data_IF_192375195503
#
_entry.id   IF_192375195503
#
_cell.length_a   1.000
_cell.length_b   1.000
_cell.length_c   1.000
_cell.angle_alpha   90.00
_cell.angle_beta   90.00
_cell.angle_gamma   90.00
#
_symmetry.space_group_name_H-M   'P 1'
#
loop_
_entity.id
_entity.type
_entity.pdbx_description
1 polymer ?
#
# COMPACT_ATOMS: atom_id res chain seq x y z
N UNK A 1 -17.64 -3.02 35.40
CA UNK A 1 -19.04 -2.41 36.11
C UNK A 1 -18.78 -1.58 36.86
N UNK A 2 -17.24 -0.97 37.57
CA UNK A 2 -17.35 0.00 38.61
C UNK A 2 -16.93 1.19 37.55
N UNK A 3 -16.29 1.06 36.55
CA UNK A 3 -15.73 2.34 35.70
C UNK A 3 -16.53 2.59 34.38
N UNK A 4 -18.05 2.42 33.88
CA UNK A 4 -18.94 2.87 33.42
C UNK A 4 -19.94 3.64 34.46
N UNK A 5 -19.19 4.95 33.76
CA UNK A 5 -20.02 5.84 33.95
C UNK A 5 -18.58 7.00 33.89
N UNK A 6 -17.63 7.14 34.31
CA UNK A 6 -16.30 7.88 34.76
C UNK A 6 -15.62 7.91 33.32
N UNK A 7 -15.63 7.16 32.23
CA UNK A 7 -14.24 6.90 31.32
C UNK A 7 -15.64 6.67 30.40
N UNK A 8 -15.20 7.49 28.87
CA UNK A 8 -15.89 6.87 28.20
C UNK A 8 -15.59 5.31 27.15
N UNK A 9 -16.35 4.62 26.90
CA UNK A 9 -16.13 3.23 26.43
C UNK A 9 -15.15 2.55 25.58
N UNK A 10 -14.52 3.99 24.80
CA UNK A 10 -13.41 3.52 24.24
C UNK A 10 -11.96 3.57 25.08
N UNK A 11 -11.70 4.95 26.00
CA UNK A 11 -10.99 4.78 27.09
C UNK A 11 -10.63 3.71 28.28
N UNK A 12 -11.76 3.06 27.95
CA UNK A 12 -12.25 2.01 29.43
C UNK A 12 -11.46 0.42 28.20
N UNK A 13 -11.66 0.65 27.13
CA UNK A 13 -11.63 -0.57 26.24
C UNK A 13 -10.12 -0.21 26.34
N UNK A 14 -8.97 0.54 25.99
CA UNK A 14 -8.17 1.00 25.50
C UNK A 14 -7.43 0.53 27.21
N UNK A 15 -7.67 1.01 28.41
CA UNK A 15 -7.10 0.38 29.81
C UNK A 15 -7.57 -0.74 30.02
N UNK A 16 -8.51 -1.64 29.35
CA UNK A 16 -8.42 -2.90 29.33
C UNK A 16 -7.37 -3.44 28.45
N UNK A 17 -7.56 -3.10 27.18
CA UNK A 17 -6.19 -3.95 26.57
C UNK A 17 -5.43 -4.04 26.99
N UNK A 18 -4.70 -2.51 27.80
CA UNK A 18 -3.54 -2.41 28.38
C UNK A 18 -3.04 -3.34 30.10
N UNK A 19 -4.19 -3.89 30.54
CA UNK A 19 -4.18 -4.56 32.09
C UNK A 19 -3.82 -2.87 32.52
N UNK A 20 -4.99 -2.21 32.48
CA UNK A 20 -4.56 -1.11 33.65
C UNK A 20 -6.26 -0.82 34.45
N UNK A 21 -6.92 -1.76 34.10
CA UNK A 21 -8.58 -1.55 34.79
C UNK A 21 -8.34 -1.77 36.16
N UNK A 22 -7.64 -2.69 36.33
CA UNK A 22 -7.49 -2.56 38.37
C UNK A 22 -6.45 -1.07 38.54
N UNK A 23 -5.43 -0.67 37.72
CA UNK A 23 -4.79 0.64 38.45
C UNK A 23 -5.78 1.69 38.67
N UNK A 24 -6.54 1.91 37.45
CA UNK A 24 -7.77 2.89 36.97
C UNK A 24 -8.89 2.79 38.56
N UNK A 25 -8.76 1.32 39.23
CA UNK A 25 -10.00 1.31 39.98
C UNK A 25 -9.18 1.58 41.36
N UNK A 26 -7.95 1.33 41.37
CA UNK A 26 -7.40 1.81 42.12
C UNK A 26 -7.06 3.34 42.52
N UNK A 27 -6.49 3.58 41.57
CA UNK A 27 -6.32 5.22 41.71
C UNK A 27 -7.64 6.35 42.05
N UNK A 28 -8.55 5.47 41.53
CA UNK A 28 -9.64 6.19 42.14
C UNK A 28 -10.67 5.67 43.00
N UNK A 29 -9.93 5.02 44.26
CA UNK A 29 -10.39 4.62 45.33
C UNK A 29 -9.95 5.95 46.56
N UNK A 30 -10.99 6.75 47.45
CA UNK A 30 -10.72 7.66 48.39
C UNK A 30 -9.39 7.11 49.53
N UNK A 31 -9.08 5.85 49.68
CA UNK A 31 -7.97 5.27 50.47
C UNK A 31 -6.76 5.08 50.35
N UNK A 32 -5.95 5.41 49.42
CA UNK A 32 -5.09 5.30 48.55
C UNK A 32 -4.01 6.03 49.42
N UNK A 33 -2.59 5.87 50.23
CA UNK A 33 -1.97 7.32 50.54
C UNK A 33 -0.76 7.36 49.82
N UNK A 34 -0.51 9.10 49.57
CA UNK A 34 0.09 9.93 48.63
C UNK A 34 1.25 8.66 48.02
N UNK A 35 2.29 7.96 48.68
CA UNK A 35 2.94 6.70 47.79
C UNK A 35 2.60 6.39 47.07
N UNK A 36 1.72 5.59 47.72
CA UNK A 36 0.73 4.79 46.33
C UNK A 36 0.34 4.76 45.43
N UNK A 37 -0.45 6.16 45.67
CA UNK A 37 -1.02 6.86 44.26
C UNK A 37 0.20 7.37 43.39
N UNK A 38 1.23 7.79 43.68
CA UNK A 38 2.93 8.54 43.05
C UNK A 38 3.09 6.99 42.52
N UNK A 39 3.15 6.25 42.70
CA UNK A 39 3.45 4.89 42.37
C UNK A 39 2.69 3.93 41.27
N UNK A 40 1.50 4.44 41.61
CA UNK A 40 0.19 4.07 40.74
C UNK A 40 0.68 4.59 39.27
N UNK A 41 0.29 6.18 39.56
CA UNK A 41 0.96 7.09 38.39
C UNK A 41 1.93 7.03 37.48
N UNK A 42 3.15 6.39 38.19
CA UNK A 42 4.49 5.66 37.75
C UNK A 42 4.13 4.44 36.67
N UNK A 43 3.27 3.73 37.43
CA UNK A 43 3.36 2.74 36.76
C UNK A 43 2.28 2.60 35.32
N UNK A 44 1.56 3.78 35.50
CA UNK A 44 0.35 4.44 34.57
C UNK A 44 1.31 4.64 33.16
N UNK A 45 1.87 5.53 33.41
CA UNK A 45 2.63 6.50 32.83
C UNK A 45 3.56 5.65 32.23
N UNK A 46 4.63 4.60 32.59
CA UNK A 46 5.52 3.64 32.15
C UNK A 46 4.76 2.51 31.10
N UNK A 47 3.05 1.99 31.11
CA UNK A 47 2.65 1.38 30.46
C UNK A 47 1.90 2.06 29.05
N UNK A 48 1.62 3.43 29.40
CA UNK A 48 1.00 4.52 28.40
C UNK A 48 2.66 4.93 27.25
N UNK A 49 3.43 5.09 28.12
CA UNK A 49 4.63 5.44 27.41
C UNK A 49 5.45 4.30 26.54
N UNK A 50 5.22 2.97 27.07
CA UNK A 50 5.91 1.58 26.77
C UNK A 50 4.78 1.51 25.12
N UNK A 51 3.52 1.75 25.04
CA UNK A 51 2.57 1.53 24.12
C UNK A 51 3.10 2.46 22.78
N UNK A 52 3.42 3.74 23.15
CA UNK A 52 3.62 5.03 22.41
C UNK A 52 4.45 4.41 21.69
N UNK A 53 5.89 4.08 21.98
CA UNK A 53 6.54 4.08 21.85
C UNK A 53 6.53 2.39 20.60
N UNK A 54 5.76 1.82 21.14
CA UNK A 54 5.91 0.37 20.16
C UNK A 54 4.81 0.63 18.85
N UNK A 55 4.04 1.80 19.27
CA UNK A 55 2.80 2.31 17.91
C UNK A 55 3.81 2.95 17.21
N UNK A 56 4.97 3.91 17.95
CA UNK A 56 5.83 4.71 16.70
C UNK A 56 6.97 3.77 16.05
N UNK A 57 7.29 2.59 16.40
CA UNK A 57 8.34 1.68 16.29
C UNK A 57 7.43 0.86 14.45
N UNK A 58 6.24 0.65 15.37
CA UNK A 58 5.04 -0.05 13.87
C UNK A 58 4.85 0.99 12.98
N UNK A 59 4.74 2.19 13.10
CA UNK A 59 4.73 3.25 11.78
C UNK A 59 6.03 3.33 11.61
N UNK A 60 7.25 3.85 12.17
CA UNK A 60 8.18 3.33 11.04
C UNK A 60 8.51 2.59 10.52
N UNK A 61 8.13 0.97 10.82
CA UNK A 61 8.60 -0.01 10.01
C UNK A 61 7.09 -0.09 8.69
N UNK A 62 5.72 0.37 9.03
CA UNK A 62 5.01 0.73 7.71
C UNK A 62 5.63 1.91 6.67
N UNK A 63 5.80 2.71 7.25
CA UNK A 63 6.43 3.53 6.27
C UNK A 63 8.01 3.47 5.60
N UNK A 64 8.44 2.30 6.24
CA UNK A 64 9.84 1.94 5.41
C UNK A 64 9.23 1.07 4.77
N UNK A 65 8.26 0.18 4.73
CA UNK A 65 8.30 -0.92 3.87
C UNK A 65 7.15 0.27 2.93
N UNK A 66 6.52 1.28 3.20
CA UNK A 66 5.62 2.20 2.34
C UNK A 66 6.91 2.54 1.27
N UNK A 67 8.19 3.37 1.42
CA UNK A 67 8.79 4.02 0.72
C UNK A 67 9.63 2.67 0.25
N UNK A 68 10.07 1.75 0.63
CA UNK A 68 10.46 0.75 -0.01
C UNK A 68 9.74 0.49 -1.49
N UNK A 69 8.39 -0.07 -1.40
CA UNK A 69 7.71 -0.33 -2.18
C UNK A 69 7.31 0.87 -3.40
N UNK A 70 7.45 2.13 -2.77
CA UNK A 70 6.78 3.32 -3.75
C UNK A 70 8.58 3.36 -4.51
N UNK A 71 9.73 3.10 -3.85
CA UNK A 71 11.32 3.43 -4.86
C UNK A 71 11.61 2.16 -5.83
N UNK A 72 11.03 0.81 -5.73
CA UNK A 72 10.77 -0.16 -6.68
C UNK A 72 10.28 -0.42 -7.69
N UNK A 73 8.74 0.83 -7.07
CA UNK A 73 7.80 0.44 -8.15
C UNK A 73 8.13 1.59 -9.17
N UNK A 74 9.23 3.02 -8.74
CA UNK A 74 9.47 4.15 -9.15
C UNK A 74 10.38 3.41 -10.22
N UNK A 75 11.73 2.86 -9.55
CA UNK A 75 12.47 2.51 -10.45
C UNK A 75 12.19 1.44 -11.80
N UNK A 76 11.37 0.63 -11.58
CA UNK A 76 10.98 -0.13 -12.62
C UNK A 76 9.75 0.50 -14.24
N UNK A 77 9.03 1.99 -13.19
CA UNK A 77 8.60 2.59 -14.36
C UNK A 77 9.72 3.54 -14.87
N UNK A 78 11.20 4.12 -14.14
CA UNK A 78 11.52 4.54 -14.99
C UNK A 78 12.75 3.85 -16.00
N UNK A 79 12.40 2.43 -15.69
CA UNK A 79 13.28 1.20 -16.77
C UNK A 79 11.99 1.32 -17.92
N UNK A 80 10.85 1.25 -17.12
CA UNK A 80 9.72 0.97 -18.63
C UNK A 80 9.35 2.36 -19.39
N UNK A 81 9.37 3.35 -18.91
CA UNK A 81 9.71 4.74 -19.46
C UNK A 81 10.51 4.62 -20.38
N UNK A 82 11.57 4.89 -20.19
CA UNK A 82 12.95 4.94 -21.04
C UNK A 82 12.96 3.89 -22.66
N UNK A 83 12.54 2.43 -21.99
CA UNK A 83 12.25 1.45 -23.09
C UNK A 83 11.04 2.03 -24.25
N UNK A 84 9.91 2.38 -23.57
CA UNK A 84 8.88 3.23 -24.35
C UNK A 84 9.47 4.39 -25.02
N UNK A 85 10.32 4.79 -24.61
CA UNK A 85 10.63 6.07 -25.38
C UNK A 85 11.89 5.63 -26.49
N UNK A 86 12.62 4.68 -26.11
CA UNK A 86 13.32 4.05 -27.15
C UNK A 86 12.17 3.27 -28.29
N UNK A 87 11.53 3.04 -28.10
CA UNK A 87 11.01 2.30 -29.67
C UNK A 87 9.64 3.33 -29.97
N UNK A 88 9.24 4.48 -29.08
CA UNK A 88 8.45 5.57 -29.84
C UNK A 88 9.31 6.27 -30.74
N UNK A 89 10.50 6.54 -30.33
CA UNK A 89 11.70 7.52 -31.02
C UNK A 89 11.72 6.51 -32.74
N UNK A 90 12.35 4.61 -32.09
CA UNK A 90 11.88 4.16 -33.46
C UNK A 90 11.67 4.09 -34.14
N UNK A 91 9.93 3.84 -33.74
CA UNK A 91 8.55 4.13 -34.39
C UNK A 91 8.42 5.39 -35.41
N UNK A 92 8.52 6.54 -34.51
CA UNK A 92 9.09 8.36 -35.25
C UNK A 92 9.88 8.09 -36.33
N UNK A 93 11.13 7.49 -36.38
CA UNK A 93 12.67 7.63 -36.57
C UNK A 93 11.69 6.95 -38.01
N UNK A 94 11.00 5.62 -37.99
CA UNK A 94 11.09 4.76 -38.89
C UNK A 94 9.70 4.74 -39.91
N UNK A 95 8.48 5.82 -39.60
CA UNK A 95 7.43 6.14 -40.17
C UNK A 95 8.30 7.15 -41.49
N UNK A 96 8.75 8.05 -40.63
CA UNK A 96 9.87 9.59 -41.38
C UNK A 96 10.37 8.65 -42.69
N UNK A 97 11.09 7.33 -42.23
CA UNK A 97 11.96 6.93 -43.55
C UNK A 97 11.15 6.52 -44.00
N UNK A 98 10.06 5.65 -44.42
CA UNK A 98 9.28 5.03 -45.27
C UNK A 98 8.40 5.93 -45.60
N UNK A 99 7.92 7.40 -45.30
CA UNK A 99 7.35 8.31 -45.61
C UNK A 99 8.04 8.83 -47.06
N UNK A 100 9.13 9.46 -46.48
CA UNK A 100 10.02 10.03 -47.44
C UNK A 100 10.29 8.95 -48.55
N UNK A 101 10.74 7.43 -48.09
CA UNK A 101 11.42 6.44 -49.40
C UNK A 101 9.94 6.23 -49.99
N UNK A 102 9.18 5.98 -49.64
CA UNK A 102 7.68 6.02 -50.67
C UNK A 102 7.14 7.27 -51.79
N UNK A 103 7.31 8.06 -50.77
CA UNK A 103 7.16 9.75 -51.22
C UNK A 103 7.75 9.77 -52.85
N UNK A 104 9.63 9.38 -52.50
CA UNK A 104 10.18 9.73 -53.21
C UNK A 104 10.65 8.36 -54.59
N UNK A 105 10.17 7.21 -54.05
CA UNK A 105 9.72 6.09 -55.09
C UNK A 105 8.63 6.58 -56.02
N UNK A 106 7.20 7.21 -55.21
CA UNK A 106 6.19 8.05 -56.29
C UNK A 106 6.87 8.89 -57.26
N UNK A 107 7.77 9.73 -57.07
CA UNK A 107 8.23 10.55 -57.51
C UNK A 107 9.29 10.96 -58.14
N UNK A 108 9.96 9.68 -58.20
CA UNK A 108 11.18 9.62 -59.17
C UNK A 108 10.96 8.95 -60.36
N UNK A 109 9.54 8.85 -60.54
CA UNK A 109 9.03 7.72 -62.35
C UNK A 109 9.24 6.74 -62.92
N UNK A 110 10.73 6.52 -62.33
CA UNK A 110 11.98 5.06 -62.86
C UNK A 110 11.86 4.25 -62.03
N UNK A 111 11.20 4.64 -60.94
CA UNK A 111 11.92 3.20 -59.92
C UNK A 111 10.16 2.32 -60.23
N UNK A 112 10.70 1.34 -60.22
CA UNK A 112 9.25 0.40 -60.59
C UNK A 112 7.77 0.84 -59.34
N UNK A 113 7.04 0.56 -59.47
CA UNK A 113 5.59 1.01 -58.76
C UNK A 113 5.62 -0.35 -57.53
N UNK A 114 6.16 -1.13 -57.82
CA UNK A 114 6.20 -2.85 -56.92
C UNK A 114 7.26 -1.73 -55.69
N UNK A 115 8.04 -1.38 -56.19
CA UNK A 115 9.10 -0.79 -54.72
C UNK A 115 8.19 0.21 -53.96
N UNK A 116 7.47 0.48 -54.23
CA UNK A 116 6.66 1.89 -53.52
C UNK A 116 5.40 1.28 -52.29
N UNK A 117 4.63 0.25 -53.05
CA UNK A 117 4.09 -0.97 -52.40
C UNK A 117 5.08 -1.64 -51.42
N UNK A 118 6.09 -1.84 -51.74
CA UNK A 118 6.98 -2.70 -50.73
C UNK A 118 7.22 -2.16 -49.58
N UNK A 119 7.78 -0.81 -49.96
CA UNK A 119 8.46 0.13 -48.73
C UNK A 119 6.88 0.49 -48.04
N UNK A 120 5.94 0.78 -48.68
CA UNK A 120 4.75 0.74 -47.70
C UNK A 120 4.33 -0.11 -46.85
N UNK A 121 4.07 -1.53 -47.59
CA UNK A 121 3.74 -2.66 -46.80
C UNK A 121 4.43 -2.78 -45.75
N UNK A 122 5.91 -3.22 -46.04
CA UNK A 122 7.14 -3.34 -44.87
C UNK A 122 6.65 -2.49 -43.97
N UNK A 123 6.68 -1.44 -44.46
CA UNK A 123 7.21 -0.13 -43.17
C UNK A 123 5.89 0.25 -42.51
N UNK A 124 4.20 -0.22 -42.76
CA UNK A 124 3.41 -0.62 -41.93
C UNK A 124 3.38 -1.67 -40.98
N UNK A 125 3.95 -2.39 -41.84
CA UNK A 125 4.21 -3.72 -41.00
C UNK A 125 5.10 -3.15 -39.55
N UNK A 126 6.14 -2.78 -39.65
CA UNK A 126 6.96 -2.53 -38.82
C UNK A 126 6.44 -1.31 -38.06
N UNK A 127 5.86 -0.22 -38.28
CA UNK A 127 4.84 0.37 -37.37
C UNK A 127 4.13 -0.34 -36.33
N UNK A 128 3.13 -1.17 -37.16
CA UNK A 128 2.35 -1.87 -36.15
C UNK A 128 2.84 -2.89 -34.90
N UNK A 129 3.93 -3.06 -35.31
CA UNK A 129 4.96 -4.32 -34.35
C UNK A 129 5.45 -3.69 -33.79
N UNK A 130 6.07 -2.31 -33.96
CA UNK A 130 6.28 -1.16 -32.89
C UNK A 130 5.30 -0.70 -31.60
N UNK A 131 4.06 -0.42 -32.20
CA UNK A 131 3.29 0.06 -31.14
C UNK A 131 2.38 -0.84 -30.38
N UNK A 132 2.42 -2.47 -31.03
CA UNK A 132 1.91 -3.78 -29.96
C UNK A 132 2.72 -3.66 -29.29
N UNK A 133 4.01 -3.60 -29.77
CA UNK A 133 5.10 -3.77 -28.68
C UNK A 133 5.15 -2.58 -27.49
N UNK A 134 5.31 -1.55 -27.89
CA UNK A 134 5.01 -0.66 -26.76
C UNK A 134 3.56 -1.02 -25.57
N UNK A 135 2.57 -1.31 -26.32
CA UNK A 135 1.50 -1.81 -25.51
C UNK A 135 1.72 -2.87 -24.68
N UNK A 136 2.51 -3.86 -25.03
CA UNK A 136 3.02 -5.25 -23.84
C UNK A 136 4.43 -5.04 -23.35
N UNK A 137 4.65 -3.71 -22.90
CA UNK A 137 6.00 -3.31 -21.91
C UNK A 137 5.60 -3.32 -21.11
N UNK A 138 5.42 -4.38 -20.30
CA UNK A 138 5.62 -4.81 -18.56
C UNK A 138 6.59 -5.18 -18.23
N UNK A 139 7.14 -4.66 -16.97
CA UNK A 139 8.34 -4.97 -16.32
C UNK A 139 7.75 -5.55 -14.68
N UNK A 140 7.97 -7.10 -14.42
CA UNK A 140 7.47 -7.24 -13.09
C UNK A 140 9.15 -7.58 -12.20
N UNK A 141 8.64 -7.53 -10.81
CA UNK A 141 10.06 -8.11 -9.99
C UNK A 141 9.38 -9.19 -9.21
N UNK A 142 9.95 -10.00 -8.91
CA UNK A 142 9.31 -11.03 -7.57
C UNK A 142 10.00 -10.51 -6.55
N UNK A 143 8.83 -10.17 -5.07
CA UNK A 143 9.43 -9.74 -3.76
C UNK A 143 8.28 -11.01 -3.06
N UNK A 144 9.58 -11.19 -1.74
CA UNK A 144 8.98 -12.08 -0.45
C UNK A 144 8.31 -11.11 0.56
N UNK A 145 7.41 -11.53 1.40
CA UNK A 145 6.71 -10.59 2.29
C UNK A 145 6.26 -11.38 3.55
N UNK A 146 7.68 -12.39 4.04
CA UNK A 146 6.96 -13.46 4.83
C UNK A 146 6.32 -12.84 5.99
N UNK A 147 6.68 -11.73 6.65
CA UNK A 147 5.58 -10.87 7.75
C UNK A 147 4.55 -9.94 7.00
N UNK A 148 3.46 -10.00 6.36
CA UNK A 148 2.92 -9.03 5.59
C UNK A 148 1.23 -8.60 6.53
N UNK A 149 1.67 -7.22 7.33
CA UNK A 149 1.02 -6.39 7.70
C UNK A 149 -0.73 -5.96 7.02
N UNK A 150 -0.27 -6.16 5.26
CA UNK A 150 -1.73 -5.60 4.64
C UNK A 150 -2.60 -6.91 4.61
N UNK A 151 -1.88 -8.15 4.71
CA UNK A 151 -2.68 -9.84 4.97
C UNK A 151 -3.15 -9.63 6.37
N UNK A 152 -2.78 -9.69 7.16
CA UNK A 152 -2.63 -9.54 8.50
C UNK A 152 -3.86 -8.90 9.04
N UNK A 153 -4.11 -7.67 8.63
CA UNK A 153 -4.97 -6.43 8.94
C UNK A 153 -6.46 -6.84 7.82
N UNK A 154 -6.05 -7.11 6.71
CA UNK A 154 -7.24 -7.91 5.71
C UNK A 154 -8.00 -9.04 6.29
N UNK A 155 -7.09 -9.96 6.58
CA UNK A 155 -8.25 -11.08 7.19
C UNK A 155 -8.80 -11.12 8.51
N UNK A 156 -7.94 -10.94 9.56
CA UNK A 156 -8.16 -10.22 10.83
C UNK A 156 -8.53 -11.58 11.83
N UNK A 157 -8.02 -12.64 11.71
CA UNK A 157 -8.31 -13.98 11.90
C UNK A 157 -7.68 -14.21 13.45
N UNK A 158 -6.12 -13.83 13.46
CA UNK A 158 -5.39 -13.63 14.22
C UNK A 158 -4.56 -12.68 14.68
N UNK A 159 -3.71 -12.81 16.08
CA UNK A 159 -3.13 -11.14 16.02
C UNK A 159 -1.77 -12.13 15.66
N UNK A 160 -0.85 -11.12 14.73
CA UNK A 160 0.88 -11.47 14.63
C UNK A 160 1.33 -11.20 15.90
N UNK A 161 2.30 -12.12 15.87
CA UNK A 161 3.20 -12.09 16.69
C UNK A 161 3.62 -10.57 17.26
N UNK A 162 4.45 -10.28 16.07
CA UNK A 162 4.69 -8.83 15.92
C UNK A 162 3.86 -7.16 15.72
N UNK A 163 2.50 -7.51 15.73
CA UNK A 163 2.27 -6.63 16.12
C UNK A 163 1.35 -6.53 18.06
N UNK A 164 1.75 -5.33 18.59
CA UNK A 164 1.61 -5.48 20.06
C UNK A 164 -0.22 -5.67 20.06
N UNK A 165 -0.27 -6.40 21.38
CA UNK A 165 -1.85 -6.65 21.63
C UNK A 165 -2.38 -5.41 21.87
N UNK A 166 -2.39 -4.61 22.49
CA UNK A 166 -2.99 -2.94 22.90
C UNK A 166 -3.29 -2.58 21.32
N UNK A 167 -2.46 -2.41 20.23
CA UNK A 167 -2.26 -2.05 19.00
C UNK A 167 -3.62 -2.91 18.20
N UNK A 168 -3.64 -4.19 18.41
CA UNK A 168 -4.46 -5.07 17.53
C UNK A 168 -5.32 -4.92 18.32
N UNK A 169 -5.96 -4.87 19.60
CA UNK A 169 -6.69 -4.60 20.23
C UNK A 169 -7.64 -3.55 19.74
N UNK A 170 -7.06 -2.01 19.63
CA UNK A 170 -7.52 -0.82 19.01
C UNK A 170 -7.75 -0.45 18.19
N UNK A 171 -7.10 -1.42 16.86
CA UNK A 171 -8.12 -1.54 15.43
C UNK A 171 -9.21 -2.52 15.66
N UNK A 172 -9.13 -3.55 15.84
CA UNK A 172 -10.41 -4.26 15.91
C UNK A 172 -11.08 -4.33 17.15
N UNK A 173 -11.11 -3.16 17.69
CA UNK A 173 -12.41 -2.79 18.94
C UNK A 173 -13.24 -1.79 18.08
N UNK A 174 -14.84 -2.82 18.04
CA UNK A 174 -16.34 -1.85 17.72
C UNK A 174 -16.48 -1.62 18.66
N UNK A 175 -16.94 -0.19 19.14
CA UNK A 175 -17.11 0.28 20.32
C UNK A 175 -19.27 0.75 20.38
N UNK A 176 -19.47 0.47 21.21
CA UNK A 176 -20.91 0.41 21.27
C UNK A 176 -21.69 1.86 21.01
N UNK A 177 -21.00 2.90 21.09
CA UNK A 177 -21.15 3.65 20.52
C UNK A 177 -20.87 5.17 19.45
N UNK A 178 -19.87 4.14 18.82
CA UNK A 178 -19.71 4.72 17.25
C UNK A 178 -20.50 4.81 16.35
N UNK A 179 -21.42 5.58 15.88
CA UNK A 179 -22.30 5.73 14.95
C UNK A 179 -22.10 4.32 13.62
N UNK A 180 -22.15 3.33 13.39
CA UNK A 180 -21.48 2.55 12.53
C UNK A 180 -21.26 1.09 12.60
N UNK A 181 -21.06 0.50 14.01
CA UNK A 181 -20.81 -0.60 14.62
C UNK A 181 -19.60 -1.21 13.71
N UNK A 182 -18.48 -0.80 13.14
CA UNK A 182 -17.28 -0.50 12.43
C UNK A 182 -15.89 -0.78 13.16
N UNK A 183 -15.63 -1.43 13.37
CA UNK A 183 -14.17 -1.05 13.88
C UNK A 183 -13.06 -0.91 13.03
N UNK A 184 -11.94 0.00 13.25
CA UNK A 184 -11.22 0.86 12.29
C UNK A 184 -10.60 -0.27 11.52
N UNK A 185 -10.37 -1.11 12.10
CA UNK A 185 -10.16 -2.81 10.54
C UNK A 185 -11.08 -2.39 10.04
N UNK A 186 -11.99 -3.11 9.96
CA UNK A 186 -13.30 -2.92 9.69
C UNK A 186 -13.41 -1.87 8.28
N UNK A 187 -13.74 -0.53 8.80
CA UNK A 187 -13.30 0.71 8.04
C UNK A 187 -12.09 1.00 6.74
N UNK A 188 -11.04 0.17 7.22
CA UNK A 188 -9.41 0.66 6.92
C UNK A 188 -10.03 -0.87 5.40
N UNK A 189 -10.12 -1.88 5.60
CA UNK A 189 -10.44 -2.92 4.66
C UNK A 189 -11.90 -2.47 3.76
N UNK A 190 -12.81 -2.07 3.98
CA UNK A 190 -13.99 -1.63 3.42
C UNK A 190 -12.93 -0.18 2.43
N UNK A 191 -12.21 0.38 3.13
CA UNK A 191 -11.88 1.87 1.65
C UNK A 191 -10.56 0.76 1.26
N UNK A 192 -10.13 -0.13 1.26
CA UNK A 192 -8.96 -0.54 0.27
C UNK A 192 -10.05 -1.21 -0.62
N UNK A 193 -11.03 -2.07 -0.47
CA UNK A 193 -12.01 -2.77 -1.24
C UNK A 193 -12.70 -2.00 -1.93
N UNK A 194 -12.54 -0.57 -1.80
CA UNK A 194 -13.48 0.65 -2.44
C UNK A 194 -12.33 1.20 -3.01
N UNK A 195 -11.24 1.72 -3.07
CA UNK A 195 -10.36 2.20 -3.77
C UNK A 195 -8.97 1.79 -4.34
N UNK A 196 -8.47 0.98 -3.67
CA UNK A 196 -7.37 0.04 -3.45
C UNK A 196 -7.53 -1.23 -4.61
N UNK A 197 -8.68 -1.90 -3.85
CA UNK A 197 -8.42 -3.48 -4.86
C UNK A 197 -9.54 -3.37 -6.27
N UNK A 198 -8.71 -3.89 -7.47
CA UNK A 198 -9.36 -3.94 -8.37
C UNK A 198 -9.37 -5.23 -9.36
N UNK A 199 -10.26 -6.51 -8.43
CA UNK A 199 -10.46 -7.57 -8.83
C UNK A 199 -9.34 -8.89 -9.64
N UNK A 200 -7.92 -7.87 -10.32
CA UNK A 200 -7.03 -8.71 -11.01
C UNK A 200 -5.78 -8.54 -10.39
N UNK A 201 -5.03 -9.72 -9.76
CA UNK A 201 -3.72 -9.64 -9.43
C UNK A 201 -3.91 -9.16 -8.37
N UNK A 202 -4.39 -8.56 -7.54
CA UNK A 202 -4.11 -8.03 -5.99
C UNK A 202 -3.99 -9.23 -4.72
N UNK A 203 -4.78 -10.51 -5.35
CA UNK A 203 -3.82 -11.53 -4.34
C UNK A 203 -2.92 -11.75 -3.83
N UNK A 204 -1.83 -11.25 -4.85
CA UNK A 204 -0.49 -11.16 -4.18
C UNK A 204 0.28 -9.99 -2.79
N UNK A 205 -1.23 -8.84 -2.92
CA UNK A 205 -0.74 -8.09 -2.45
C UNK A 205 -0.96 -8.03 -0.70
N UNK A 206 -1.62 -9.55 -0.80
CA UNK A 206 -2.22 -10.65 0.53
C UNK A 206 -1.70 -11.57 0.69
N UNK A 207 -0.55 -12.06 -0.19
CA UNK A 207 0.37 -12.95 -0.12
C UNK A 207 2.30 -12.83 0.88
N UNK A 208 2.32 -14.03 0.93
CA UNK A 208 3.87 -14.14 1.28
C UNK A 208 4.93 -13.56 0.43
N UNK A 209 4.29 -13.12 -0.31
CA UNK A 209 5.06 -12.51 -1.72
C UNK A 209 4.83 -12.92 -3.24
N UNK A 210 5.64 -12.37 -4.48
CA UNK A 210 4.77 -12.84 -5.98
C UNK A 210 5.36 -12.02 -6.42
N UNK A 211 4.75 -11.85 -7.87
CA UNK A 211 5.40 -11.39 -9.06
C UNK A 211 4.54 -9.99 -9.16
N UNK A 212 5.09 -8.61 -9.02
CA UNK A 212 4.40 -7.19 -9.05
C UNK A 212 5.01 -6.46 -9.73
N UNK A 213 4.15 -5.85 -10.49
CA UNK A 213 3.94 -4.68 -11.45
C UNK A 213 4.13 -3.07 -10.61
N UNK A 214 4.61 -2.35 -11.23
CA UNK A 214 4.61 -1.22 -10.56
C UNK A 214 3.59 -0.55 -10.12
N UNK A 215 2.34 -0.86 -10.74
CA UNK A 215 1.05 -0.40 -10.20
C UNK A 215 0.66 -1.48 -8.96
N UNK A 216 0.92 -2.39 -8.71
CA UNK A 216 0.86 -3.66 -7.44
C UNK A 216 2.36 -2.64 -6.61
N UNK A 217 2.66 -2.48 -6.90
CA UNK A 217 3.75 -1.96 -5.90
C UNK A 217 3.66 -0.47 -5.23
N UNK A 218 2.75 0.39 -5.95
CA UNK A 218 2.06 1.60 -5.93
C UNK A 218 0.97 1.53 -5.15
N UNK A 219 -0.19 0.51 -5.17
CA UNK A 219 -1.08 0.25 -4.89
C UNK A 219 -0.52 -0.26 -3.23
N UNK A 220 0.32 -1.51 -3.03
CA UNK A 220 0.86 -1.92 -1.73
C UNK A 220 0.77 -0.69 -1.12
N UNK A 221 1.91 0.18 -1.49
CA UNK A 221 2.49 1.92 -0.76
C UNK A 221 1.60 2.48 -0.38
N UNK A 222 0.18 3.19 -1.04
CA UNK A 222 -1.06 3.65 -1.10
C UNK A 222 -1.84 2.98 0.28
N UNK A 223 -1.47 1.80 0.10
CA UNK A 223 -2.20 0.71 1.25
C UNK A 223 -1.93 0.99 2.75
N UNK A 224 -0.57 0.86 3.01
CA UNK A 224 0.37 0.77 3.67
C UNK A 224 0.55 2.75 4.42
N UNK A 225 0.50 3.62 3.79
CA UNK A 225 0.26 4.69 3.70
C UNK A 225 -1.12 4.90 4.80
N UNK A 226 -2.33 4.06 4.51
CA UNK A 226 -3.36 4.58 4.45
C UNK A 226 -3.23 3.82 5.82
N UNK A 227 -2.85 2.94 6.26
CA UNK A 227 -2.67 2.61 7.89
C UNK A 227 -1.90 3.07 8.42
N UNK A 228 -0.69 3.82 7.83
CA UNK A 228 0.29 4.66 8.81
C UNK A 228 -0.63 5.92 9.27
N UNK A 229 -1.25 6.47 8.27
CA UNK A 229 -2.21 7.62 8.88
C UNK A 229 -2.78 7.61 9.87
N UNK A 230 -3.45 6.42 10.23
CA UNK A 230 -4.60 6.24 11.13
C UNK A 230 -3.75 6.10 12.55
N UNK A 231 -2.40 5.58 12.56
CA UNK A 231 -2.00 6.12 13.52
C UNK A 231 -1.78 7.22 13.95
N UNK A 232 -1.81 8.31 13.47
CA UNK A 232 -1.39 9.64 13.31
C UNK A 232 -2.54 10.30 13.95
N UNK A 233 -2.30 10.61 15.30
CA UNK A 233 -3.44 11.44 15.67
C UNK A 233 -4.22 13.01 15.84
#
# INVERSE_FOLDING_TARGET
MQLEGLFDARSLAIAQALDLSEELIQLKSDTIDFQQRAALETRLNRRILKMTLELQALTAAIDCEEEKAEQIASFLERRLRQRERNLTVGAIVTGALVGIGSGLALASGGISNDWAEIIGITGGLIEVFLGVSILRLERQIAIEHPQNLLRDIYDGEERPSYIPAAIWFYFNYAGVQDTGNKSLREQLVERWETYNIQLSGDTVLFSDGGVYTPALLQQRADMLDQLASLSCP
#
